data_IF_403954861457
#
_entry.id   IF_403954861457
#
_cell.length_a   1.000
_cell.length_b   1.000
_cell.length_c   1.000
_cell.angle_alpha   90.00
_cell.angle_beta   90.00
_cell.angle_gamma   90.00
#
_symmetry.space_group_name_H-M   'P 1'
#
loop_
_entity.id
_entity.type
_entity.pdbx_description
1 polymer ?
#
# COMPACT_ATOMS: atom_id res chain seq x y z
N UNK A 1 15.51 -2.80 5.23
CA UNK A 1 14.49 -1.48 3.97
C UNK A 1 15.48 -0.36 5.26
N UNK A 2 15.95 0.81 4.98
CA UNK A 2 15.82 1.74 5.61
C UNK A 2 14.91 2.73 4.82
N UNK A 3 14.17 3.22 5.49
CA UNK A 3 12.65 3.87 4.73
C UNK A 3 13.13 5.51 5.36
N UNK A 4 13.24 6.41 4.71
CA UNK A 4 13.41 7.73 4.90
C UNK A 4 12.27 8.41 3.93
N UNK A 5 11.15 8.93 5.28
CA UNK A 5 10.00 9.62 5.43
C UNK A 5 10.12 10.77 5.14
N UNK A 6 9.51 11.84 4.50
CA UNK A 6 9.77 13.16 4.00
C UNK A 6 8.46 14.13 3.60
N UNK A 7 8.02 15.28 4.35
CA UNK A 7 6.93 15.87 4.15
C UNK A 7 7.35 16.49 2.90
N UNK A 8 5.92 16.45 1.45
CA UNK A 8 6.43 17.58 0.57
C UNK A 8 5.15 18.42 0.47
N UNK A 9 5.58 19.94 1.11
CA UNK A 9 4.40 20.72 1.67
C UNK A 9 3.55 20.48 2.37
N UNK A 10 4.18 19.55 3.60
CA UNK A 10 3.26 18.88 4.23
C UNK A 10 4.48 19.02 5.44
N UNK A 11 4.15 19.06 6.90
CA UNK A 11 5.02 19.07 7.88
C UNK A 11 5.21 17.90 8.07
N UNK A 12 7.06 17.88 8.62
CA UNK A 12 8.03 16.60 8.79
C UNK A 12 7.08 15.56 9.75
N UNK A 13 6.59 15.75 10.51
CA UNK A 13 6.16 15.38 12.36
C UNK A 13 4.31 14.83 11.85
N UNK A 14 3.89 15.20 10.51
CA UNK A 14 2.97 15.06 10.56
C UNK A 14 2.81 13.65 8.76
N UNK A 15 4.19 13.78 8.34
CA UNK A 15 4.24 12.86 7.22
C UNK A 15 5.13 11.45 8.17
N UNK A 16 5.50 11.41 9.26
CA UNK A 16 5.97 10.33 9.85
C UNK A 16 5.14 9.65 10.97
N UNK A 17 4.17 10.32 11.20
CA UNK A 17 2.73 10.26 11.80
C UNK A 17 2.20 9.25 11.00
N UNK A 18 1.34 9.91 9.61
CA UNK A 18 1.25 9.53 8.73
C UNK A 18 1.32 8.06 8.28
N UNK A 19 2.79 7.84 7.99
CA UNK A 19 3.61 7.15 7.64
C UNK A 19 3.05 5.53 8.83
N UNK A 20 4.01 6.13 9.98
CA UNK A 20 3.31 5.29 11.07
C UNK A 20 2.26 4.76 11.26
N UNK A 21 1.28 5.52 11.69
CA UNK A 21 -0.76 5.19 11.17
C UNK A 21 -0.41 4.19 10.30
N UNK A 22 0.04 4.09 9.41
CA UNK A 22 -0.49 3.56 7.92
C UNK A 22 0.32 2.26 7.97
N UNK A 23 1.61 1.91 8.86
CA UNK A 23 2.29 0.95 8.85
C UNK A 23 1.37 -0.13 10.15
N UNK A 24 0.69 0.88 11.06
CA UNK A 24 0.26 0.10 12.16
C UNK A 24 -0.81 -0.23 11.56
N UNK A 25 -2.13 -0.17 11.09
CA UNK A 25 -3.00 -0.14 10.22
C UNK A 25 -2.46 -1.57 9.01
N UNK A 26 -1.48 -1.71 8.11
CA UNK A 26 -1.32 -2.63 7.00
C UNK A 26 -1.07 -3.68 7.93
N UNK A 27 -0.29 -3.34 9.23
CA UNK A 27 0.37 -4.98 10.12
C UNK A 27 -0.96 -5.51 10.69
N UNK A 28 -2.06 -5.03 10.53
CA UNK A 28 -3.22 -5.84 11.10
C UNK A 28 -4.06 -7.10 9.60
N UNK A 29 -3.06 -6.40 8.60
CA UNK A 29 -3.14 -7.74 7.80
C UNK A 29 -2.06 -8.77 7.53
N UNK A 30 -1.93 -10.43 8.02
CA UNK A 30 -1.00 -11.28 8.31
C UNK A 30 -0.16 -10.77 7.00
N UNK A 31 -0.62 -10.90 5.98
CA UNK A 31 0.11 -10.38 4.65
C UNK A 31 0.93 -9.16 4.27
N UNK A 32 0.11 -7.93 4.64
CA UNK A 32 0.70 -6.81 4.49
C UNK A 32 2.39 -6.95 5.56
N UNK A 33 1.96 -6.88 6.79
CA UNK A 33 2.82 -7.63 8.05
C UNK A 33 3.89 -8.20 7.61
N UNK A 34 3.27 -9.63 7.05
CA UNK A 34 5.06 -10.28 6.30
C UNK A 34 5.58 -9.54 5.26
N UNK A 35 5.67 -9.07 4.29
CA UNK A 35 5.55 -8.35 3.04
C UNK A 35 6.67 -7.09 3.69
N UNK A 36 5.90 -6.27 4.82
CA UNK A 36 7.11 -5.32 5.61
C UNK A 36 8.02 -5.47 5.87
N UNK A 37 7.50 -6.96 6.67
CA UNK A 37 9.11 -7.43 7.55
C UNK A 37 9.97 -8.12 6.73
N UNK A 38 9.38 -8.35 5.14
CA UNK A 38 10.62 -9.24 4.23
C UNK A 38 11.19 -7.69 3.61
N UNK A 39 10.68 -7.15 3.26
CA UNK A 39 11.30 -5.71 2.69
C UNK A 39 12.66 -4.69 3.72
N UNK A 40 11.77 -5.29 5.20
CA UNK A 40 12.31 -4.79 6.42
C UNK A 40 13.96 -5.11 6.19
N UNK A 41 14.30 -6.74 5.84
CA UNK A 41 15.82 -7.46 5.76
C UNK A 41 16.11 -6.77 4.66
N UNK A 42 15.79 -6.12 3.65
CA UNK A 42 17.03 -5.77 2.56
C UNK A 42 17.34 -4.76 3.21
N UNK A 43 19.05 -4.54 2.50
CA UNK A 43 19.77 -3.62 2.59
C UNK A 43 19.59 -2.61 1.28
N UNK A 44 19.10 -1.85 1.50
CA UNK A 44 18.29 -0.97 0.09
C UNK A 44 17.78 0.82 1.10
N UNK A 45 17.43 1.74 0.76
CA UNK A 45 17.04 2.68 0.72
C UNK A 45 15.79 2.88 0.10
N UNK A 46 15.03 3.27 0.40
CA UNK A 46 13.89 3.29 0.06
C UNK A 46 13.26 5.03 0.68
N UNK A 47 13.03 6.32 -0.70
CA UNK A 47 12.31 7.61 0.27
C UNK A 47 11.14 7.36 0.28
N UNK A 48 10.43 8.04 0.76
CA UNK A 48 9.08 8.20 0.75
C UNK A 48 8.47 9.32 1.20
N UNK A 49 8.53 9.91 0.27
CA UNK A 49 7.81 12.02 -0.31
C UNK A 49 6.08 11.58 0.05
N UNK A 50 5.23 12.25 1.43
CA UNK A 50 4.23 12.57 1.86
C UNK A 50 3.41 13.73 1.57
N UNK A 51 2.15 13.82 0.93
CA UNK A 51 1.51 15.14 0.61
C UNK A 51 0.04 15.05 0.76
N UNK A 52 -0.91 15.79 1.24
CA UNK A 52 -1.76 16.15 1.14
C UNK A 52 -2.66 16.60 0.60
N UNK A 53 -2.12 16.57 -1.26
CA UNK A 53 -2.89 17.58 -2.11
C UNK A 53 -3.35 17.00 -2.75
N UNK A 54 -4.74 18.33 -2.60
CA UNK A 54 -6.27 17.91 -3.48
C UNK A 54 -5.67 17.88 -5.17
N UNK A 55 -4.46 18.41 -5.41
CA UNK A 55 -4.55 18.31 -7.08
C UNK A 55 -4.05 16.97 -7.71
N UNK A 56 -5.19 16.55 -9.04
CA UNK A 56 -4.26 15.36 -9.30
C UNK A 56 -2.98 15.58 -10.00
N UNK A 57 -2.39 16.54 -10.36
CA UNK A 57 -0.76 15.66 -10.31
C UNK A 57 0.10 15.34 -9.66
N UNK A 58 -0.50 15.31 -8.27
CA UNK A 58 -0.19 14.16 -7.25
C UNK A 58 -0.36 13.11 -7.03
N UNK A 59 0.11 12.48 -7.96
CA UNK A 59 -0.37 10.72 -7.94
C UNK A 59 0.25 9.87 -7.65
N UNK A 60 -0.06 8.81 -6.72
CA UNK A 60 0.91 7.81 -6.05
C UNK A 60 1.92 7.43 -7.52
N UNK A 61 3.01 7.32 -7.17
CA UNK A 61 3.55 6.33 -7.99
C UNK A 61 4.94 6.30 -7.03
N UNK A 62 5.59 4.92 -6.87
CA UNK A 62 6.48 4.62 -6.88
C UNK A 62 7.18 4.46 -7.98
N UNK A 63 8.38 5.02 -8.33
CA UNK A 63 9.66 5.46 -8.87
C UNK A 63 11.22 4.59 -8.64
N UNK A 64 10.87 3.84 -9.94
CA UNK A 64 12.75 2.90 -10.26
C UNK A 64 14.05 3.87 -9.65
N UNK A 65 14.80 2.79 -8.91
CA UNK A 65 15.91 3.84 -8.53
C UNK A 65 16.45 4.29 -9.88
N UNK A 66 17.72 5.37 -9.68
CA UNK A 66 18.81 5.41 -11.09
C UNK A 66 19.46 4.38 -11.08
N UNK A 67 20.53 4.30 -12.05
CA UNK A 67 21.42 3.41 -12.28
C UNK A 67 22.49 3.71 -11.64
N UNK A 68 22.74 5.28 -11.25
CA UNK A 68 23.53 5.99 -10.15
C UNK A 68 23.36 5.72 -8.63
N UNK A 69 22.24 4.71 -8.80
CA UNK A 69 21.80 4.66 -6.74
C UNK A 69 21.88 3.17 -6.92
N UNK A 70 22.61 2.40 -6.78
CA UNK A 70 22.79 0.69 -6.41
C UNK A 70 22.37 0.22 -5.44
N UNK A 71 22.16 1.07 -3.65
CA UNK A 71 21.56 0.80 -2.96
C UNK A 71 20.26 1.58 -2.85
N UNK A 72 19.11 1.91 -3.45
CA UNK A 72 18.04 2.80 -4.02
C UNK A 72 17.49 1.72 -4.20
N UNK A 73 15.89 1.08 -3.43
CA UNK A 73 14.41 0.47 -3.81
C UNK A 73 13.70 1.83 -4.49
N UNK A 74 14.03 2.93 -4.74
CA UNK A 74 13.33 3.84 -5.45
C UNK A 74 13.04 5.06 -4.43
N UNK A 75 11.89 5.48 -5.20
CA UNK A 75 11.19 6.95 -4.47
C UNK A 75 9.64 6.63 -4.44
N UNK A 76 8.62 6.90 -3.53
CA UNK A 76 7.21 6.85 -3.53
C UNK A 76 6.73 8.25 -3.45
N UNK A 77 6.02 8.72 -4.29
CA UNK A 77 5.41 9.63 -3.49
C UNK A 77 4.15 9.47 -3.30
N UNK A 78 3.75 9.60 -2.20
CA UNK A 78 2.03 9.40 -1.85
C UNK A 78 1.40 10.37 -1.00
N UNK A 79 0.41 10.36 -1.46
CA UNK A 79 -0.47 11.50 -1.23
C UNK A 79 -1.81 10.85 -0.42
N UNK A 80 -1.60 11.91 0.64
CA UNK A 80 -2.86 11.30 2.05
C UNK A 80 -4.33 11.84 1.56
N UNK A 81 -4.01 12.18 0.40
CA UNK A 81 -5.52 12.56 -0.30
C UNK A 81 -6.65 11.68 -1.29
N UNK A 82 -5.35 10.56 -1.06
CA UNK A 82 -5.99 9.74 -2.46
C UNK A 82 -6.38 8.01 -1.58
N UNK A 83 -7.57 7.86 -2.47
CA UNK A 83 -8.14 6.66 -2.19
C UNK A 83 -8.39 5.75 -3.47
N UNK A 84 -8.12 4.33 -3.33
CA UNK A 84 -8.34 3.77 -4.23
C UNK A 84 -10.05 3.16 -4.11
N UNK A 85 -10.38 2.54 -5.33
CA UNK A 85 -11.34 2.49 -5.93
C UNK A 85 -10.97 0.94 -6.26
N UNK A 86 -11.54 0.33 -5.19
CA UNK A 86 -11.35 -1.39 -5.65
C UNK A 86 -12.63 -1.80 -5.54
N UNK A 87 -13.34 -1.76 -6.54
CA UNK A 87 -14.57 -2.09 -7.26
C UNK A 87 -14.74 -3.92 -7.17
N UNK A 88 -15.36 -4.35 -6.03
CA UNK A 88 -16.02 -5.43 -6.10
C UNK A 88 -17.33 -5.25 -6.56
N UNK A 89 -17.66 -4.96 -7.39
CA UNK A 89 -19.20 -5.46 -7.28
C UNK A 89 -19.76 -6.35 -7.03
N UNK A 90 -20.35 -5.82 -5.57
CA UNK A 90 -20.98 -6.41 -4.60
C UNK A 90 -21.55 -7.89 -4.80
N UNK A 91 -22.07 -7.91 -6.51
CA UNK A 91 -22.71 -9.29 -6.72
C UNK A 91 -21.74 -10.32 -7.60
N UNK A 92 -20.38 -10.18 -7.07
CA UNK A 92 -19.37 -11.18 -7.87
C UNK A 92 -18.49 -11.89 -6.52
N UNK A 93 -18.99 -11.51 -5.37
CA UNK A 93 -18.72 -12.24 -4.02
C UNK A 93 -19.01 -13.33 -3.95
N UNK A 94 -18.06 -14.39 -4.09
CA UNK A 94 -17.97 -15.75 -4.02
C UNK A 94 -18.76 -16.15 -2.89
N UNK A 95 -20.20 -16.67 -2.80
CA UNK A 95 -20.98 -17.39 -1.59
C UNK A 95 -22.44 -16.38 -1.27
N UNK A 96 -22.49 -15.57 -1.95
CA UNK A 96 -23.71 -14.74 -1.78
C UNK A 96 -24.94 -15.71 -2.49
N UNK A 97 -25.86 -15.77 -1.23
CA UNK A 97 -27.51 -16.11 -1.80
C UNK A 97 -28.01 -15.13 -2.55
N UNK A 98 -29.39 -15.61 -3.54
CA UNK A 98 -29.65 -14.35 -4.13
C UNK A 98 -30.34 -13.04 -3.60
N UNK A 99 -31.15 -13.24 -2.58
CA UNK A 99 -31.24 -11.77 -1.90
C UNK A 99 -30.19 -11.05 -1.13
N UNK A 100 -28.71 -11.52 -1.16
CA UNK A 100 -28.14 -10.49 -0.46
C UNK A 100 -27.51 -9.87 -2.25
N UNK A 101 -27.27 -10.38 -3.06
CA UNK A 101 -27.22 -10.04 -4.30
C UNK A 101 -27.89 -9.04 -4.76
N UNK A 102 -29.00 -9.07 -4.67
CA UNK A 102 -30.52 -8.11 -4.55
C UNK A 102 -30.41 -6.95 -3.79
N UNK A 103 -29.89 -6.92 -2.04
CA UNK A 103 -29.62 -5.93 -1.30
C UNK A 103 -28.27 -5.21 -1.79
N UNK A 104 -26.79 -6.11 -2.35
CA UNK A 104 -26.01 -5.35 -3.15
C UNK A 104 -26.13 -4.77 -4.32
N UNK A 105 -27.05 -5.16 -5.07
CA UNK A 105 -27.54 -4.33 -6.33
C UNK A 105 -28.48 -2.73 -5.69
N UNK A 106 -29.14 -2.84 -4.51
CA UNK A 106 -29.86 -1.88 -4.29
C UNK A 106 -29.28 -1.09 -3.22
N UNK A 107 -28.12 -1.13 -2.63
CA UNK A 107 -27.57 -0.44 -1.77
C UNK A 107 -26.01 0.62 -2.68
N UNK A 108 -25.89 0.13 -4.15
CA UNK A 108 -25.10 0.52 -5.13
C UNK A 108 -23.92 -0.08 -4.61
N UNK A 109 -22.55 0.30 -5.68
CA UNK A 109 -21.51 -0.54 -5.38
C UNK A 109 -20.73 0.38 -3.92
N UNK A 110 -20.99 -0.50 -2.85
CA UNK A 110 -19.90 0.06 -1.93
C UNK A 110 -18.51 0.52 -2.08
N UNK A 111 -18.18 1.84 -2.67
CA UNK A 111 -16.64 1.88 -2.86
C UNK A 111 -16.58 2.11 -1.59
N UNK A 112 -15.47 1.05 -1.11
CA UNK A 112 -14.52 0.49 0.08
C UNK A 112 -13.67 1.81 -0.35
N UNK A 113 -13.60 3.04 0.26
CA UNK A 113 -13.16 4.30 0.18
C UNK A 113 -12.00 3.31 1.19
N UNK A 114 -10.95 3.09 -0.10
CA UNK A 114 -9.16 2.42 0.46
C UNK A 114 -8.38 3.26 0.81
N UNK A 115 -7.75 3.24 1.95
CA UNK A 115 -6.90 3.79 3.13
C UNK A 115 -6.08 4.06 1.83
N UNK A 116 -5.64 5.54 2.00
CA UNK A 116 -4.24 5.99 1.95
C UNK A 116 -3.15 4.95 2.28
N UNK A 117 -3.35 3.88 3.20
CA UNK A 117 -2.27 3.22 3.40
C UNK A 117 -2.27 1.98 2.56
N UNK A 118 -3.76 1.65 1.85
CA UNK A 118 -3.50 0.77 0.78
C UNK A 118 -2.64 1.40 -0.18
N UNK A 119 -2.93 2.49 -0.57
CA UNK A 119 -2.06 2.90 -1.59
C UNK A 119 -0.88 2.69 -1.46
N UNK A 120 -0.43 3.29 0.12
CA UNK A 120 0.79 2.79 0.27
C UNK A 120 1.30 1.42 -0.26
N UNK A 121 0.98 0.22 0.08
CA UNK A 121 0.77 -0.74 0.31
C UNK A 121 1.30 -1.37 -1.25
N UNK A 122 0.70 -0.70 -2.35
CA UNK A 122 0.51 -0.51 -3.93
C UNK A 122 1.95 -0.51 -3.97
N UNK A 123 2.17 1.48 -3.74
CA UNK A 123 3.33 1.57 -4.15
C UNK A 123 4.95 0.76 -3.73
N UNK A 124 4.20 0.12 -2.14
CA UNK A 124 5.69 -0.44 -1.40
C UNK A 124 5.76 -2.22 -2.67
N UNK A 125 4.56 -2.56 -2.94
CA UNK A 125 4.45 -3.32 -3.68
C UNK A 125 5.16 -3.59 -5.49
N UNK A 126 5.56 -2.13 -5.81
CA UNK A 126 5.68 -1.88 -7.17
C UNK A 126 7.38 -2.19 -6.65
N UNK A 127 7.98 -2.01 -5.69
CA UNK A 127 9.29 -1.74 -4.86
C UNK A 127 9.58 -2.97 -4.45
N UNK A 128 9.03 -3.75 -4.45
CA UNK A 128 9.02 -5.43 -4.20
C UNK A 128 9.39 -5.83 -5.10
N UNK A 129 8.61 -6.17 -6.57
CA UNK A 129 8.50 -6.43 -7.74
C UNK A 129 9.86 -6.31 -8.02
N UNK A 130 10.21 -5.02 -7.86
CA UNK A 130 11.72 -4.30 -9.31
C UNK A 130 12.73 -5.19 -8.10
N UNK A 131 12.48 -5.08 -6.69
CA UNK A 131 14.09 -5.83 -5.91
C UNK A 131 13.77 -7.43 -6.19
N UNK A 132 13.07 -7.96 -6.30
CA UNK A 132 12.77 -9.36 -6.14
C UNK A 132 13.10 -9.80 -7.96
N UNK A 133 13.38 -9.55 -8.80
CA UNK A 133 13.90 -9.61 -10.49
C UNK A 133 15.72 -8.98 -10.29
N UNK A 134 15.89 -8.60 -8.83
CA UNK A 134 17.27 -8.69 -9.12
C UNK A 134 17.88 -9.94 -8.14
N UNK A 135 18.96 -10.71 -8.88
CA UNK A 135 19.24 -11.80 -8.44
C UNK A 135 19.76 -11.49 -6.74
N UNK A 136 20.71 -10.40 -6.46
CA UNK A 136 21.27 -10.02 -5.37
C UNK A 136 20.35 -9.88 -3.99
N UNK A 137 19.27 -9.55 -4.38
CA UNK A 137 18.34 -9.52 -3.44
C UNK A 137 17.66 -10.40 -2.88
N UNK A 138 17.43 -11.62 -4.11
CA UNK A 138 16.74 -12.90 -3.07
C UNK A 138 17.46 -13.51 -2.34
N UNK A 139 18.70 -13.35 -1.96
CA UNK A 139 19.54 -14.31 -0.80
C UNK A 139 18.95 -13.22 0.75
N UNK A 140 18.03 -12.07 0.67
CA UNK A 140 17.77 -11.58 1.93
C UNK A 140 16.66 -11.65 1.92
N UNK A 141 15.77 -12.59 0.87
CA UNK A 141 14.26 -13.00 1.33
C UNK A 141 14.39 -14.41 2.39
N UNK A 142 13.66 -14.71 3.20
CA UNK A 142 13.24 -15.63 3.72
C UNK A 142 12.92 -17.16 2.79
N UNK A 143 13.34 -17.74 3.72
CA UNK A 143 13.02 -19.17 2.74
C UNK A 143 11.37 -19.46 2.27
N UNK A 144 10.70 -18.52 2.89
CA UNK A 144 8.78 -18.79 3.04
C UNK A 144 8.70 -18.22 1.51
N UNK A 145 9.59 -16.57 1.61
CA UNK A 145 9.15 -15.59 0.97
C UNK A 145 9.75 -16.28 -0.61
N UNK A 146 10.43 -16.72 -0.66
CA UNK A 146 11.12 -17.13 -2.00
C UNK A 146 10.34 -18.53 -2.50
N UNK A 147 10.00 -19.14 -1.76
CA UNK A 147 9.12 -20.43 -2.77
C UNK A 147 7.89 -19.58 -2.79
N UNK A 148 7.33 -18.18 -2.39
CA UNK A 148 5.98 -17.85 -3.02
C UNK A 148 6.41 -16.99 -3.75
N UNK A 149 7.66 -16.21 -4.28
CA UNK A 149 7.93 -15.24 -5.28
C UNK A 149 7.26 -15.20 -6.60
N UNK A 150 7.29 -16.30 -7.14
CA UNK A 150 6.90 -16.00 -8.49
C UNK A 150 4.76 -16.16 -8.24
N UNK A 151 4.56 -16.50 -7.43
CA UNK A 151 2.86 -16.62 -7.11
C UNK A 151 2.54 -14.46 -6.84
N UNK A 152 3.61 -13.93 -6.30
CA UNK A 152 3.06 -12.77 -5.44
C UNK A 152 3.02 -11.69 -6.61
N UNK A 153 2.00 -11.68 -7.53
CA UNK A 153 1.92 -10.23 -8.36
C UNK A 153 0.95 -9.22 -7.52
N UNK A 154 1.34 -8.25 -8.07
CA UNK A 154 0.65 -6.60 -7.69
C UNK A 154 -0.85 -6.51 -7.09
N UNK A 155 -1.76 -7.32 -7.90
CA UNK A 155 -2.92 -7.25 -7.84
C UNK A 155 -3.55 -8.54 -6.53
N UNK A 156 -2.80 -9.78 -6.47
CA UNK A 156 -3.06 -10.69 -5.50
C UNK A 156 -2.42 -10.21 -3.89
N UNK A 157 -1.24 -8.90 -4.26
CA UNK A 157 -1.39 -8.32 -3.17
C UNK A 157 -1.84 -7.59 -2.51
N UNK A 158 -2.87 -6.77 -3.57
CA UNK A 158 -3.59 -5.36 -2.99
C UNK A 158 -5.07 -5.88 -2.34
N UNK A 159 -5.42 -7.22 -3.10
CA UNK A 159 -6.85 -8.37 -2.63
C UNK A 159 -6.68 -8.87 -1.70
N UNK A 160 -5.11 -8.98 -1.56
CA UNK A 160 -5.26 -10.26 -0.38
C UNK A 160 -5.35 -9.25 1.08
N UNK A 161 -4.51 -7.96 0.94
CA UNK A 161 -4.70 -6.99 1.90
C UNK A 161 -6.22 -6.38 1.90
N UNK A 162 -6.39 -5.82 0.97
CA UNK A 162 -7.91 -5.43 1.30
C UNK A 162 -8.49 -6.19 1.91
N UNK A 163 -8.78 -7.34 1.48
CA UNK A 163 -9.78 -8.66 2.01
C UNK A 163 -9.28 -8.93 3.28
N UNK A 164 -7.97 -8.95 3.82
CA UNK A 164 -7.85 -9.02 5.15
C UNK A 164 -7.98 -7.76 6.16
N UNK A 165 -8.08 -6.64 5.79
CA UNK A 165 -8.21 -5.14 5.76
C UNK A 165 -9.70 -4.49 6.29
N UNK A 166 -10.98 -5.46 5.41
CA UNK A 166 -12.00 -4.76 5.34
C UNK A 166 -12.85 -4.34 6.31
N UNK A 167 -12.84 -5.47 7.23
CA UNK A 167 -13.39 -4.66 8.84
C UNK A 167 -12.84 -4.29 9.91
N UNK A 168 -11.47 -3.68 9.30
CA UNK A 168 -10.46 -3.04 10.12
C UNK A 168 -10.46 -1.28 9.97
N UNK A 169 -10.84 -0.78 11.32
CA UNK A 169 -10.94 0.61 11.53
C UNK A 169 -9.80 0.83 11.35
N UNK A 170 -9.46 1.66 10.08
CA UNK A 170 -8.09 2.84 9.42
C UNK A 170 -8.39 4.40 10.93
N UNK A 171 -7.20 4.04 11.05
CA UNK A 171 -7.04 6.10 11.98
C UNK A 171 -7.45 6.94 11.26
N UNK A 172 -8.83 7.30 11.35
CA UNK A 172 -9.26 8.25 10.56
C UNK A 172 -8.49 10.35 11.13
N UNK A 173 -7.62 9.90 11.52
CA UNK A 173 -7.08 11.29 12.74
C UNK A 173 -6.64 12.20 11.03
N UNK A 174 -6.19 11.62 9.95
CA UNK A 174 -5.77 12.12 9.56
C UNK A 174 -6.63 13.41 8.00
N UNK A 175 -8.04 13.28 7.87
CA UNK A 175 -9.55 13.51 7.16
C UNK A 175 -9.36 15.10 7.70
N UNK A 176 -9.12 15.37 8.92
CA UNK A 176 -9.20 16.59 9.37
C UNK A 176 -8.27 17.58 8.68
N UNK A 177 -6.92 17.18 8.04
CA UNK A 177 -6.18 18.18 7.38
C UNK A 177 -6.36 18.37 5.99
N UNK A 178 -7.55 17.66 5.97
CA UNK A 178 -8.04 18.05 3.89
C UNK A 178 -9.15 18.84 3.96
N UNK A 179 -9.46 19.58 5.07
CA UNK A 179 -10.60 21.00 5.10
C UNK A 179 -10.43 22.24 5.51
N UNK A 180 -10.47 23.47 4.55
CA UNK A 180 -10.12 24.26 5.28
C UNK A 180 -11.67 24.74 6.19
#
# INVERSE_FOLDING_TARGET
>A
MTIIVTGRKLDQSVAEDAFRDACQYLRQSRFAAFLLNELMTVPQLLHIEVTASPLSRNKDAWRRPKNSEPHSAGRVLWNLSSGYFAGEHGNTRPGLGELERHQARAHGDQLSHISPALVLMHELGKAYQYLIEKAGFQRYLSRDMRAQIHNLNLHAIDNAVALQLWDKAYPENHRRLVLP
#
